data_IF_385599447459
#
_entry.id   IF_385599447459
#
_cell.length_a   1.000
_cell.length_b   1.000
_cell.length_c   1.000
_cell.angle_alpha   90.00
_cell.angle_beta   90.00
_cell.angle_gamma   90.00
#
_symmetry.space_group_name_H-M   'P 1'
#
loop_
_entity.id
_entity.type
_entity.pdbx_description
1 polymer ?
#
# COMPACT_ATOMS: atom_id res chain seq x y z
N UNK A 1 -12.61 6.98 -2.32
CA UNK A 1 -13.83 7.49 -2.74
C UNK A 1 -14.40 8.26 -2.46
N UNK A 2 -15.02 9.49 -2.90
CA UNK A 2 -16.54 10.39 -2.20
C UNK A 2 -17.74 10.36 -3.20
N UNK A 3 -18.55 10.68 -2.42
CA UNK A 3 -19.90 10.71 -3.27
C UNK A 3 -20.66 12.00 -3.08
N UNK A 4 -20.85 12.38 -3.13
CA UNK A 4 -21.96 13.88 -3.19
C UNK A 4 -22.92 13.84 -4.07
N UNK A 5 -24.21 13.95 -3.59
CA UNK A 5 -25.22 13.84 -3.80
C UNK A 5 -26.01 15.62 -4.04
N UNK A 6 -25.84 15.74 -5.37
CA UNK A 6 -26.22 16.99 -5.69
C UNK A 6 -27.84 17.44 -5.66
N UNK A 7 -28.63 17.87 -4.71
CA UNK A 7 -29.91 17.96 -4.98
C UNK A 7 -30.35 19.22 -5.88
N UNK A 8 -30.93 18.92 -6.58
CA UNK A 8 -32.04 20.28 -7.42
C UNK A 8 -32.85 20.76 -7.05
N UNK A 9 -32.77 22.07 -6.58
CA UNK A 9 -33.97 23.02 -5.91
C UNK A 9 -35.03 23.56 -7.10
N UNK A 10 -34.75 23.92 -7.84
CA UNK A 10 -35.49 24.64 -8.81
C UNK A 10 -35.76 24.11 -9.94
N UNK A 11 -37.41 24.31 -9.81
CA UNK A 11 -38.72 23.79 -10.17
C UNK A 11 -38.93 24.21 -11.83
N UNK A 12 -37.54 24.27 -12.01
CA UNK A 12 -37.41 24.23 -14.02
C UNK A 12 -37.85 22.83 -14.78
N UNK A 13 -38.25 22.86 -15.87
CA UNK A 13 -38.24 21.41 -16.55
C UNK A 13 -36.68 21.70 -17.30
N UNK A 14 -36.29 20.17 -17.05
CA UNK A 14 -34.99 19.77 -17.70
C UNK A 14 -34.02 20.05 -17.25
N UNK A 15 -34.26 19.91 -15.86
CA UNK A 15 -32.98 19.52 -14.86
C UNK A 15 -32.84 18.66 -14.02
N UNK A 16 -32.18 17.69 -13.71
CA UNK A 16 -32.10 16.73 -12.83
C UNK A 16 -30.92 16.45 -11.73
N UNK A 17 -31.07 15.74 -10.75
CA UNK A 17 -30.52 15.69 -9.51
C UNK A 17 -29.58 14.85 -10.14
N UNK A 18 -27.96 15.16 -9.56
CA UNK A 18 -27.17 14.64 -10.23
C UNK A 18 -26.10 13.73 -8.79
N UNK A 19 -25.78 12.88 -9.04
CA UNK A 19 -25.07 11.74 -8.27
C UNK A 19 -23.36 12.13 -9.06
N UNK A 20 -22.50 13.21 -7.88
CA UNK A 20 -20.82 13.20 -8.51
C UNK A 20 -20.25 12.39 -7.60
N UNK A 21 -19.36 11.46 -8.22
CA UNK A 21 -18.53 10.65 -8.20
C UNK A 21 -17.21 10.68 -8.15
N UNK A 22 -16.30 10.98 -7.31
CA UNK A 22 -15.20 11.14 -7.35
C UNK A 22 -14.09 10.51 -6.49
N UNK A 23 -12.46 10.60 -6.88
CA UNK A 23 -11.53 9.66 -5.96
C UNK A 23 -11.04 11.12 -5.02
N UNK A 24 -11.10 10.93 -3.87
CA UNK A 24 -10.16 12.44 -2.96
C UNK A 24 -9.20 11.48 -2.19
N UNK A 25 -8.08 11.64 -2.36
CA UNK A 25 -6.68 11.13 -2.51
C UNK A 25 -5.89 11.81 -1.97
N UNK A 26 -5.23 12.43 -0.53
CA UNK A 26 -4.42 12.51 0.55
C UNK A 26 -3.24 12.49 0.31
N UNK A 27 -2.20 13.17 -0.27
CA UNK A 27 -1.02 13.38 -0.85
C UNK A 27 -0.13 13.03 0.87
N UNK A 28 0.94 11.69 1.18
CA UNK A 28 1.43 11.80 2.24
C UNK A 28 2.97 11.87 1.23
N UNK A 29 3.80 12.62 2.20
CA UNK A 29 5.04 12.50 1.83
C UNK A 29 5.70 11.04 2.71
N UNK A 30 6.42 10.57 1.91
CA UNK A 30 6.67 9.07 2.29
C UNK A 30 8.62 9.30 2.43
N UNK A 31 9.15 9.30 3.61
CA UNK A 31 10.58 9.42 3.95
C UNK A 31 11.45 8.02 3.69
N UNK A 32 12.94 8.66 3.31
CA UNK A 32 13.69 7.16 2.82
C UNK A 32 12.82 6.20 2.18
N UNK A 33 12.21 6.65 1.27
CA UNK A 33 11.59 5.90 -0.32
C UNK A 33 12.72 6.22 -1.73
N UNK A 34 12.98 4.71 -1.94
CA UNK A 34 14.35 5.27 -3.12
C UNK A 34 12.78 5.32 -4.54
N UNK A 35 13.75 6.28 -5.23
CA UNK A 35 13.16 7.13 -6.68
C UNK A 35 12.50 5.64 -7.23
N UNK A 36 11.32 5.77 -7.90
CA UNK A 36 10.38 4.62 -8.69
C UNK A 36 9.83 3.67 -7.90
N UNK A 37 10.08 3.40 -6.30
CA UNK A 37 9.65 2.56 -5.82
C UNK A 37 8.03 2.49 -5.93
N UNK A 38 7.33 3.07 -5.89
CA UNK A 38 5.76 3.02 -5.89
C UNK A 38 5.54 3.38 -7.55
N UNK A 39 6.04 2.81 -7.94
CA UNK A 39 5.55 2.85 -9.87
C UNK A 39 4.80 1.93 -9.97
N UNK A 40 3.63 2.65 -10.65
CA UNK A 40 2.31 1.75 -10.87
C UNK A 40 2.67 0.72 -12.15
N UNK A 41 3.46 0.92 -12.94
CA UNK A 41 3.28 -0.16 -14.01
C UNK A 41 3.95 -1.69 -13.56
N UNK A 42 5.46 -1.54 -12.98
CA UNK A 42 5.56 -2.67 -12.47
C UNK A 42 4.98 -3.37 -11.36
N UNK A 43 4.34 -2.62 -10.80
CA UNK A 43 2.52 -3.72 -9.73
C UNK A 43 1.89 -4.22 -10.85
N UNK A 44 1.74 -3.48 -11.72
CA UNK A 44 0.51 -3.84 -12.56
C UNK A 44 0.93 -5.47 -13.67
N UNK A 45 1.95 -4.95 -14.03
CA UNK A 45 2.42 -6.14 -14.42
C UNK A 45 3.36 -7.66 -13.86
N UNK A 46 3.39 -7.47 -12.69
CA UNK A 46 3.57 -8.43 -11.72
C UNK A 46 2.33 -8.91 -11.20
N UNK A 47 1.21 -8.13 -11.30
CA UNK A 47 -0.28 -8.53 -11.28
C UNK A 47 -0.58 -9.40 -12.09
N UNK A 48 -0.55 -8.84 -13.44
CA UNK A 48 -1.21 -9.65 -14.58
C UNK A 48 -0.44 -11.04 -14.69
N UNK A 49 1.21 -11.19 -13.81
CA UNK A 49 1.32 -12.72 -13.85
C UNK A 49 0.64 -13.46 -13.05
N UNK A 50 0.26 -13.40 -12.28
CA UNK A 50 -1.00 -13.89 -11.01
C UNK A 50 0.25 -14.99 -10.51
N UNK A 51 1.41 -14.59 -10.43
CA UNK A 51 2.20 -15.69 -9.50
C UNK A 51 1.91 -15.79 -8.05
N UNK A 52 1.06 -15.07 -7.19
CA UNK A 52 0.44 -15.27 -5.63
C UNK A 52 -0.43 -16.34 -6.09
N UNK A 53 -1.12 -16.43 -7.07
CA UNK A 53 -2.16 -17.45 -7.33
C UNK A 53 -2.03 -18.64 -6.46
N UNK A 54 -0.91 -19.19 -6.41
CA UNK A 54 -0.21 -20.63 -5.78
C UNK A 54 0.40 -20.46 -4.38
N UNK A 55 0.47 -19.16 -4.07
CA UNK A 55 0.95 -18.85 -2.78
C UNK A 55 0.00 -19.46 -1.50
N UNK A 56 1.03 -20.19 -0.84
CA UNK A 56 0.53 -20.80 0.64
C UNK A 56 1.43 -19.93 1.94
N UNK A 57 0.99 -20.41 3.19
CA UNK A 57 1.82 -19.86 3.69
C UNK A 57 2.91 -20.02 4.26
N UNK A 58 3.07 -21.65 3.89
CA UNK A 58 4.48 -22.29 3.82
C UNK A 58 4.94 -21.26 2.68
N UNK A 59 4.91 -20.45 1.36
CA UNK A 59 5.90 -20.24 0.45
C UNK A 59 6.22 -19.31 0.94
N UNK A 60 5.18 -18.38 1.71
CA UNK A 60 5.25 -16.70 1.80
C UNK A 60 6.61 -16.80 3.83
N UNK A 61 6.33 -18.06 3.97
CA UNK A 61 7.18 -18.12 5.01
C UNK A 61 8.65 -18.25 4.72
N UNK A 62 8.68 -18.91 3.59
CA UNK A 62 10.11 -19.55 2.50
C UNK A 62 10.56 -18.28 1.79
N UNK A 63 9.79 -17.02 1.78
CA UNK A 63 10.18 -16.11 1.27
C UNK A 63 10.66 -14.92 2.30
N UNK A 64 11.02 -15.64 3.54
CA UNK A 64 11.41 -14.10 4.12
C UNK A 64 13.12 -14.87 4.48
N UNK A 65 13.48 -13.47 4.17
CA UNK A 65 14.96 -13.84 3.97
C UNK A 65 15.84 -13.66 5.97
N UNK A 66 15.23 -15.17 6.41
CA UNK A 66 15.85 -15.92 7.45
C UNK A 66 17.10 -15.20 7.90
N UNK A 67 18.00 -15.42 7.11
CA UNK A 67 19.56 -15.09 7.23
C UNK A 67 20.14 -14.04 7.89
N UNK A 68 19.53 -12.91 6.98
CA UNK A 68 19.44 -11.33 7.20
C UNK A 68 18.69 -11.02 8.79
N UNK A 69 17.88 -11.60 9.22
CA UNK A 69 16.40 -11.62 10.13
C UNK A 69 17.19 -12.09 11.63
N UNK A 70 18.14 -13.19 11.32
CA UNK A 70 18.90 -14.01 11.98
C UNK A 70 20.49 -13.10 12.77
N UNK A 71 21.15 -12.49 11.49
CA UNK A 71 22.25 -11.05 11.63
C UNK A 71 21.59 -10.52 12.59
N UNK A 72 20.49 -9.85 12.13
CA UNK A 72 19.83 -8.68 12.76
C UNK A 72 19.45 -8.89 14.35
N UNK A 73 19.22 -10.31 14.27
CA UNK A 73 18.74 -10.33 16.01
C UNK A 73 20.36 -10.40 16.71
N UNK A 74 20.90 -11.39 15.94
CA UNK A 74 22.33 -11.24 17.35
C UNK A 74 22.52 -10.02 17.27
N UNK A 75 22.80 -8.85 16.01
CA UNK A 75 23.25 -7.79 16.18
C UNK A 75 22.57 -7.11 17.54
N UNK A 76 21.54 -7.02 17.43
CA UNK A 76 20.10 -6.45 18.47
C UNK A 76 20.97 -6.58 19.77
N UNK A 77 20.98 -8.19 19.83
CA UNK A 77 21.39 -8.90 21.17
C UNK A 77 22.72 -8.11 21.91
N UNK A 78 23.87 -8.12 20.99
CA UNK A 78 25.19 -7.82 21.31
C UNK A 78 25.06 -6.68 21.93
N UNK A 79 24.09 -5.28 20.94
CA UNK A 79 23.79 -3.89 21.16
C UNK A 79 23.55 -3.67 22.80
N UNK A 80 22.23 -4.77 22.88
CA UNK A 80 21.92 -4.55 24.13
C UNK A 80 22.69 -5.01 25.41
N UNK A 81 23.39 -6.32 25.26
CA UNK A 81 24.46 -5.89 26.04
C UNK A 81 25.33 -5.05 26.62
N UNK A 82 25.63 -4.73 25.35
CA UNK A 82 26.87 -3.81 25.57
C UNK A 82 26.60 -2.54 26.22
N UNK A 83 25.16 -2.03 25.48
CA UNK A 83 24.17 -0.62 26.29
C UNK A 83 24.20 -1.03 27.47
N UNK A 84 24.28 -2.26 28.19
CA UNK A 84 23.82 -2.85 29.49
C UNK A 84 24.60 -2.40 30.89
N UNK A 85 25.92 -2.65 30.06
CA UNK A 85 27.02 -3.04 31.02
C UNK A 85 27.29 -1.41 31.26
#
# INVERSE_FOLDING_TARGET
NVQEWCRQRDLCLGRQDVLKVGCAATAILLEDVPPGAYDLQPHLDLVMKQERKEMSTDSLFEDIDWDYIHELVALHWVRILVTFI
#
